data_IF_390674911626
#
_entry.id   IF_390674911626
#
_cell.length_a   1.000
_cell.length_b   1.000
_cell.length_c   1.000
_cell.angle_alpha   90.00
_cell.angle_beta   90.00
_cell.angle_gamma   90.00
#
_symmetry.space_group_name_H-M   'P 1'
#
loop_
_entity.id
_entity.type
_entity.pdbx_description
1 polymer ?
#
# COMPACT_ATOMS: atom_id res chain seq x y z
N UNK A 1 16.09 -11.57 -88.53
CA UNK A 1 17.23 -12.02 -87.43
C UNK A 1 16.54 -11.09 -85.94
N UNK A 2 15.75 -11.99 -85.22
CA UNK A 2 15.52 -11.32 -83.86
C UNK A 2 16.63 -11.70 -82.99
N UNK A 3 17.14 -10.34 -82.21
CA UNK A 3 18.16 -10.86 -80.87
C UNK A 3 17.38 -10.38 -79.77
N UNK A 4 17.22 -10.88 -78.84
CA UNK A 4 16.03 -10.94 -77.63
C UNK A 4 16.94 -10.06 -76.72
N UNK A 5 17.11 -9.08 -75.99
CA UNK A 5 17.96 -8.71 -75.01
C UNK A 5 16.66 -9.29 -73.34
N UNK A 6 17.56 -9.77 -72.62
CA UNK A 6 17.32 -10.32 -71.35
C UNK A 6 17.40 -9.25 -70.42
N UNK A 7 16.66 -8.57 -69.88
CA UNK A 7 16.69 -7.41 -68.66
C UNK A 7 16.74 -8.02 -67.33
N UNK A 8 17.63 -8.23 -66.48
CA UNK A 8 18.07 -8.96 -65.74
C UNK A 8 17.69 -7.53 -64.54
N UNK A 9 16.92 -7.41 -63.80
CA UNK A 9 16.26 -6.97 -62.64
C UNK A 9 16.94 -7.57 -61.10
N UNK A 10 17.89 -6.72 -60.96
CA UNK A 10 18.80 -6.78 -59.33
C UNK A 10 17.67 -5.94 -58.53
N UNK A 11 17.70 -7.00 -57.57
CA UNK A 11 16.65 -6.93 -56.54
C UNK A 11 17.36 -6.57 -55.20
N UNK A 12 17.34 -5.24 -54.96
CA UNK A 12 17.77 -5.07 -54.00
C UNK A 12 17.41 -5.11 -52.54
N UNK A 13 17.62 -5.78 -52.07
CA UNK A 13 17.29 -6.10 -50.10
C UNK A 13 17.85 -5.12 -49.24
N UNK A 14 16.75 -4.20 -49.01
CA UNK A 14 16.72 -3.75 -48.00
C UNK A 14 16.88 -4.27 -46.55
N UNK A 15 17.91 -4.40 -45.51
CA UNK A 15 18.19 -5.69 -44.68
C UNK A 15 17.90 -4.05 -43.55
N UNK A 16 16.41 -4.36 -42.60
CA UNK A 16 16.04 -3.58 -42.02
C UNK A 16 16.82 -4.33 -40.38
N UNK A 17 17.76 -3.46 -39.72
CA UNK A 17 18.47 -3.75 -38.55
C UNK A 17 17.16 -3.19 -37.48
N UNK A 18 16.58 -3.98 -37.48
CA UNK A 18 15.37 -3.91 -35.81
C UNK A 18 16.30 -4.26 -35.02
N UNK A 19 16.86 -3.13 -34.43
CA UNK A 19 17.36 -2.70 -32.92
C UNK A 19 16.54 -3.37 -31.89
N UNK A 20 17.12 -4.29 -31.41
CA UNK A 20 15.54 -4.76 -30.15
C UNK A 20 16.42 -3.70 -29.08
N UNK A 21 16.08 -2.77 -28.48
CA UNK A 21 16.41 -2.22 -26.97
C UNK A 21 15.84 -3.08 -26.25
N UNK A 22 16.70 -3.94 -25.85
CA UNK A 22 16.58 -5.01 -24.73
C UNK A 22 16.82 -3.75 -23.39
N UNK A 23 15.13 -2.72 -23.21
CA UNK A 23 14.96 -2.55 -21.97
C UNK A 23 15.59 -3.66 -20.81
N UNK A 24 16.49 -2.88 -20.32
CA UNK A 24 16.90 -3.58 -18.49
C UNK A 24 15.91 -3.51 -17.43
N UNK A 25 15.02 -4.62 -17.47
CA UNK A 25 13.92 -4.87 -16.64
C UNK A 25 14.63 -4.51 -15.25
N UNK A 26 14.94 -4.07 -14.48
CA UNK A 26 15.18 -3.71 -12.99
C UNK A 26 14.32 -4.62 -12.39
N UNK A 27 14.55 -6.03 -12.10
CA UNK A 27 13.52 -6.90 -11.29
C UNK A 27 13.93 -5.95 -9.73
N UNK A 28 12.96 -5.82 -9.88
CA UNK A 28 11.83 -5.28 -8.16
C UNK A 28 12.21 -6.74 -7.36
N UNK A 29 13.07 -6.05 -6.05
CA UNK A 29 13.18 -6.84 -5.01
C UNK A 29 12.08 -7.72 -4.36
N UNK A 30 12.09 -8.96 -3.86
CA UNK A 30 10.73 -9.39 -3.65
C UNK A 30 10.48 -8.93 -2.34
N UNK A 31 8.77 -8.84 -2.43
CA UNK A 31 8.39 -8.38 -0.99
C UNK A 31 8.95 -8.25 0.10
N UNK A 32 9.41 -9.92 -0.01
CA UNK A 32 9.97 -10.66 1.35
C UNK A 32 11.06 -9.93 1.48
N UNK A 33 12.23 -9.47 0.74
CA UNK A 33 13.26 -9.02 1.10
C UNK A 33 13.24 -7.21 1.73
N UNK A 34 12.20 -7.01 1.60
CA UNK A 34 12.14 -5.86 2.10
C UNK A 34 11.30 -5.79 3.65
N UNK A 35 10.40 -6.61 3.78
CA UNK A 35 10.39 -6.83 4.96
C UNK A 35 11.22 -6.86 6.20
N UNK A 36 12.51 -7.60 5.81
CA UNK A 36 13.75 -7.73 7.18
C UNK A 36 13.95 -6.51 7.37
N UNK A 37 14.53 -5.75 6.62
CA UNK A 37 14.73 -4.05 7.32
C UNK A 37 14.20 -3.55 8.06
N UNK A 38 12.71 -3.84 8.18
CA UNK A 38 11.92 -2.92 8.83
C UNK A 38 10.96 -3.68 10.21
N UNK A 39 11.64 -5.16 10.15
CA UNK A 39 11.72 -5.88 11.05
C UNK A 39 10.08 -6.14 11.53
N UNK A 40 9.62 -6.80 10.03
CA UNK A 40 7.66 -6.90 9.33
C UNK A 40 8.13 -8.66 9.90
N UNK A 41 6.72 -8.86 10.29
CA UNK A 41 6.30 -10.12 10.09
C UNK A 41 5.47 -10.10 8.94
N UNK A 42 6.18 -11.24 7.85
CA UNK A 42 5.32 -11.53 6.87
C UNK A 42 4.09 -12.58 6.70
N UNK A 43 3.23 -12.35 6.02
CA UNK A 43 1.73 -13.04 6.25
C UNK A 43 2.02 -14.19 5.01
N UNK A 44 1.29 -15.52 4.91
CA UNK A 44 1.28 -16.42 3.79
C UNK A 44 0.59 -15.82 3.00
N UNK A 45 0.54 -15.63 1.69
CA UNK A 45 -0.21 -15.27 0.39
C UNK A 45 -1.53 -15.54 0.73
N UNK A 46 -2.43 -16.55 1.61
CA UNK A 46 -3.55 -16.38 1.75
C UNK A 46 -4.57 -15.45 2.86
N UNK A 47 -3.72 -15.29 3.83
CA UNK A 47 -3.99 -14.06 4.34
C UNK A 47 -5.36 -13.13 4.51
N UNK A 48 -6.06 -13.39 4.79
CA UNK A 48 -6.80 -12.16 4.99
C UNK A 48 -7.54 -11.67 5.73
N UNK A 49 -7.13 -10.29 5.87
CA UNK A 49 -7.87 -9.33 7.58
C UNK A 49 -9.40 -9.09 7.61
N UNK A 50 -9.71 -9.55 8.98
CA UNK A 50 -10.93 -9.20 9.13
C UNK A 50 -11.72 -8.06 8.12
N UNK A 51 -12.76 -8.22 7.75
CA UNK A 51 -13.46 -7.15 6.96
C UNK A 51 -13.78 -6.19 8.15
N UNK A 52 -13.76 -4.73 8.29
CA UNK A 52 -14.53 -3.82 9.06
C UNK A 52 -15.29 -2.66 8.32
N UNK A 53 -16.17 -2.26 9.19
CA UNK A 53 -16.91 -0.83 8.94
C UNK A 53 -16.94 -0.13 10.10
N UNK A 54 -15.91 1.41 9.95
CA UNK A 54 -16.17 2.25 10.54
C UNK A 54 -16.30 3.78 10.71
N UNK A 55 -16.87 4.20 11.33
CA UNK A 55 -16.89 5.96 11.36
C UNK A 55 -15.68 6.72 11.76
N UNK A 56 -15.27 7.85 10.89
CA UNK A 56 -14.11 8.38 11.44
C UNK A 56 -14.38 9.65 12.05
N UNK A 57 -13.80 10.17 13.14
CA UNK A 57 -13.92 11.67 13.78
C UNK A 57 -14.77 12.57 13.27
N UNK A 58 -14.76 12.73 11.62
CA UNK A 58 -15.26 13.77 11.04
C UNK A 58 -17.06 13.11 10.24
N UNK A 59 -17.10 12.09 10.73
CA UNK A 59 -18.75 10.89 10.48
C UNK A 59 -18.61 10.47 8.78
N UNK A 60 -17.27 10.20 8.62
CA UNK A 60 -17.42 9.56 7.45
C UNK A 60 -17.09 8.01 7.45
N UNK A 61 -18.00 6.89 6.38
CA UNK A 61 -17.76 5.92 6.99
C UNK A 61 -16.43 4.96 5.68
N UNK A 62 -15.67 4.22 6.58
CA UNK A 62 -14.59 3.56 6.30
C UNK A 62 -14.84 2.38 6.29
N UNK A 63 -14.68 1.25 5.19
CA UNK A 63 -14.45 0.33 5.30
C UNK A 63 -13.87 -0.67 4.77
N UNK A 64 -12.87 -1.76 5.14
CA UNK A 64 -12.04 -2.79 4.30
C UNK A 64 -12.23 -2.24 2.79
N UNK A 65 -13.59 -3.38 2.53
CA UNK A 65 -14.12 -3.66 1.82
C UNK A 65 -14.16 -2.52 0.50
N UNK A 66 -14.25 -1.24 0.85
CA UNK A 66 -14.51 -0.01 0.17
C UNK A 66 -13.26 0.35 -0.26
N UNK A 67 -12.25 -0.43 0.30
CA UNK A 67 -10.33 0.03 0.04
C UNK A 67 -9.85 -1.25 -0.90
N UNK A 68 -10.85 -1.85 -1.24
CA UNK A 68 -10.00 -2.92 -2.89
C UNK A 68 -9.63 -2.34 -3.68
N UNK A 69 -8.30 -2.66 -4.45
CA UNK A 69 -7.89 -2.35 -5.67
C UNK A 69 -6.59 -0.98 -4.61
N UNK A 70 -6.51 -1.12 -3.63
CA UNK A 70 -5.71 0.32 -3.23
C UNK A 70 -5.03 -0.64 -2.26
N UNK A 71 -3.33 -0.39 -1.91
CA UNK A 71 -2.74 -0.90 -1.06
C UNK A 71 -3.07 0.03 0.50
N UNK A 72 -2.96 -0.78 1.32
CA UNK A 72 -3.87 -0.27 2.37
C UNK A 72 -2.57 -0.27 3.82
N UNK A 73 -2.19 0.70 4.46
CA UNK A 73 -1.37 0.61 5.47
C UNK A 73 -2.91 0.68 6.82
N UNK A 74 -2.59 -0.16 7.95
CA UNK A 74 -3.79 0.10 8.70
C UNK A 74 -3.25 -0.07 9.56
N UNK A 75 -3.42 0.96 10.29
CA UNK A 75 -2.49 1.67 12.27
C UNK A 75 -3.54 1.68 13.06
N UNK A 76 -3.34 0.36 14.43
CA UNK A 76 -4.00 0.97 15.48
C UNK A 76 -3.49 1.34 16.72
N UNK A 77 -3.47 2.36 16.93
CA UNK A 77 -3.26 3.59 18.50
C UNK A 77 -4.37 4.18 19.02
N UNK A 78 -3.38 4.99 19.77
CA UNK A 78 -4.42 5.74 20.98
C UNK A 78 -3.65 6.77 20.81
N UNK A 79 -4.91 7.74 21.70
CA UNK A 79 -4.46 9.28 22.09
C UNK A 79 -2.88 9.05 23.03
N UNK A 80 -3.52 8.50 24.01
CA UNK A 80 -2.49 8.04 25.50
C UNK A 80 -1.29 6.91 25.04
N UNK A 81 -1.33 6.67 23.55
CA UNK A 81 0.05 5.84 23.32
C UNK A 81 1.58 6.45 22.92
N UNK A 82 2.02 6.75 23.63
CA UNK A 82 3.44 7.40 23.75
C UNK A 82 4.04 6.84 22.57
N UNK A 83 4.48 5.68 22.04
CA UNK A 83 4.83 5.16 20.88
C UNK A 83 4.22 5.23 19.61
N UNK A 84 3.05 5.32 20.06
CA UNK A 84 2.22 5.60 18.04
C UNK A 84 2.36 6.97 18.09
N UNK A 85 2.51 7.92 18.67
CA UNK A 85 2.36 9.51 18.71
C UNK A 85 4.00 9.69 17.64
N UNK A 86 5.11 9.47 17.53
CA UNK A 86 5.60 9.79 16.84
C UNK A 86 5.79 8.88 14.99
N UNK A 87 4.75 8.49 15.02
CA UNK A 87 4.33 7.41 14.04
C UNK A 87 3.23 7.72 13.04
N UNK A 88 2.81 8.60 13.44
CA UNK A 88 1.53 9.49 13.08
C UNK A 88 1.82 10.63 12.16
N UNK A 89 3.08 11.56 12.33
CA UNK A 89 3.39 12.60 11.26
C UNK A 89 4.06 11.78 10.11
N UNK A 90 4.34 10.86 10.40
CA UNK A 90 5.04 9.35 9.23
C UNK A 90 4.12 9.16 8.18
N UNK A 91 3.03 8.52 8.61
CA UNK A 91 1.65 8.26 8.36
C UNK A 91 0.84 9.42 7.35
N UNK A 92 1.16 10.60 8.13
CA UNK A 92 0.65 11.83 7.43
C UNK A 92 1.51 12.09 6.16
N UNK A 93 2.93 11.88 6.22
CA UNK A 93 3.64 12.18 4.97
C UNK A 93 3.54 11.00 4.15
N UNK A 94 3.69 10.09 4.07
CA UNK A 94 3.18 8.73 3.29
C UNK A 94 1.44 8.95 2.72
N UNK A 95 0.51 9.63 3.68
CA UNK A 95 -1.01 9.74 2.77
C UNK A 95 -0.42 11.10 1.59
N UNK A 96 0.20 11.99 2.20
CA UNK A 96 0.30 13.00 1.31
C UNK A 96 0.84 12.56 -0.11
N UNK A 97 2.05 11.85 0.08
CA UNK A 97 2.88 11.74 -0.77
C UNK A 97 2.30 10.31 -1.99
N UNK A 98 1.86 9.48 -1.29
CA UNK A 98 1.53 8.16 -2.12
C UNK A 98 -0.37 7.60 -2.40
N UNK A 99 -1.29 8.60 -1.60
CA UNK A 99 -2.39 8.48 -1.69
C UNK A 99 -3.03 9.00 -3.13
N UNK A 100 -2.41 9.36 -4.03
CA UNK A 100 -3.18 9.92 -5.57
C UNK A 100 -2.31 8.41 -6.27
N UNK A 101 -1.15 7.98 -5.75
CA UNK A 101 -0.49 6.65 -5.97
C UNK A 101 -1.52 5.49 -5.82
N UNK A 102 -2.48 5.32 -4.85
CA UNK A 102 -3.18 4.40 -4.47
C UNK A 102 -2.28 3.87 -3.28
N UNK A 103 -2.33 4.18 -2.72
CA UNK A 103 -2.01 3.78 -0.77
C UNK A 103 -3.37 4.35 -0.17
N UNK A 104 -3.67 3.93 1.00
CA UNK A 104 -4.76 4.33 1.92
C UNK A 104 -4.17 4.09 3.13
N UNK A 105 -3.58 5.32 3.75
CA UNK A 105 -3.58 5.13 5.39
C UNK A 105 -4.68 5.58 6.18
N UNK A 106 -5.28 4.55 7.47
CA UNK A 106 -6.33 4.40 8.06
C UNK A 106 -5.46 3.99 9.42
N UNK A 107 -5.92 4.55 10.03
CA UNK A 107 -5.63 5.06 11.49
C UNK A 107 -7.20 4.61 12.21
N UNK A 108 -7.05 2.84 13.11
CA UNK A 108 -7.90 2.81 14.12
C UNK A 108 -7.71 3.15 15.71
N UNK A 109 -8.58 4.29 15.91
CA UNK A 109 -8.18 4.48 17.94
C UNK A 109 -8.64 3.58 18.25
N UNK A 110 -8.25 2.98 19.46
CA UNK A 110 -8.31 1.91 20.44
C UNK A 110 -9.04 2.97 21.37
N UNK A 111 -10.52 2.48 21.43
CA UNK A 111 -11.06 2.73 22.70
C UNK A 111 -10.88 4.06 23.14
N UNK A 112 -11.77 4.79 22.23
CA UNK A 112 -11.74 6.21 22.80
C UNK A 112 -12.83 6.95 21.76
N UNK A 113 -13.33 7.57 22.57
CA UNK A 113 -14.13 8.98 21.83
C UNK A 113 -13.90 9.94 20.79
N UNK A 114 -15.13 10.20 19.97
CA UNK A 114 -14.53 11.26 19.25
C UNK A 114 -13.76 12.83 18.98
N UNK A 115 -14.33 13.13 20.22
CA UNK A 115 -14.04 14.21 20.78
C UNK A 115 -12.10 14.11 20.92
N UNK A 116 -11.51 13.20 21.75
CA UNK A 116 -10.47 12.75 21.62
C UNK A 116 -9.57 12.30 20.87
N UNK A 117 -9.91 11.81 19.79
CA UNK A 117 -9.20 11.52 18.25
C UNK A 117 -9.36 13.05 17.24
N UNK A 118 -10.18 13.78 17.13
CA UNK A 118 -10.46 14.90 16.56
C UNK A 118 -9.09 15.82 17.57
N UNK A 119 -9.40 15.83 18.14
CA UNK A 119 -8.58 16.99 18.53
C UNK A 119 -7.05 16.77 18.48
N UNK A 120 -6.84 15.71 18.89
CA UNK A 120 -5.40 14.84 18.46
C UNK A 120 -5.05 15.28 17.11
N UNK A 121 -6.06 14.12 15.99
CA UNK A 121 -5.93 14.99 14.51
C UNK A 121 -5.36 16.11 14.38
N UNK A 122 -6.18 17.21 14.64
CA UNK A 122 -5.85 18.82 15.12
C UNK A 122 -4.58 19.16 15.14
N UNK A 123 -4.48 18.67 16.28
CA UNK A 123 -2.86 18.74 16.95
C UNK A 123 -1.78 18.39 16.02
N UNK A 124 -1.87 17.37 15.73
CA UNK A 124 -0.59 16.97 14.55
C UNK A 124 -0.97 16.95 13.34
N UNK A 125 -1.89 18.08 12.90
CA UNK A 125 -2.42 18.79 11.33
C UNK A 125 -2.81 17.08 10.95
N UNK A 126 -3.17 15.91 11.15
CA UNK A 126 -3.57 14.98 10.22
C UNK A 126 -4.96 14.56 9.50
N UNK A 127 -4.82 14.35 8.18
CA UNK A 127 -5.55 14.37 7.43
C UNK A 127 -6.42 13.05 6.76
N UNK A 128 -5.36 11.92 7.01
CA UNK A 128 -5.60 10.40 6.62
C UNK A 128 -7.10 10.05 7.52
N UNK A 129 -7.82 9.00 7.35
CA UNK A 129 -8.75 8.94 8.16
C UNK A 129 -8.80 8.47 9.53
N UNK A 130 -8.77 8.71 10.42
CA UNK A 130 -8.80 7.99 11.69
C UNK A 130 -10.02 7.58 12.18
N UNK A 131 -10.71 6.02 12.58
CA UNK A 131 -11.85 5.50 12.39
C UNK A 131 -11.48 5.69 13.90
N UNK A 132 -13.15 5.55 14.48
CA UNK A 132 -13.36 5.46 16.00
C UNK A 132 -13.81 4.62 16.37
N UNK A 133 -13.01 3.45 17.12
CA UNK A 133 -13.07 2.22 17.45
C UNK A 133 -13.17 2.17 19.03
N UNK A 134 -14.59 2.93 19.53
CA UNK A 134 -14.60 3.18 20.90
C UNK A 134 -15.04 1.67 22.05
N UNK A 135 -15.79 0.95 21.24
CA UNK A 135 -15.96 -0.33 21.78
C UNK A 135 -14.80 -1.19 22.00
N UNK A 136 -13.83 -0.82 20.83
CA UNK A 136 -12.59 -2.07 20.44
C UNK A 136 -12.92 -3.00 19.77
N UNK A 137 -14.20 -3.16 18.95
CA UNK A 137 -14.98 -4.43 18.55
C UNK A 137 -13.43 -4.36 16.85
N UNK A 138 -13.41 -3.60 16.58
CA UNK A 138 -12.37 -3.60 15.36
C UNK A 138 -10.71 -3.87 15.81
N UNK A 139 -10.11 -3.55 16.81
CA UNK A 139 -9.11 -3.93 17.20
C UNK A 139 -9.14 -5.52 17.71
N UNK A 140 -9.99 -5.88 18.75
CA UNK A 140 -10.29 -7.23 18.98
C UNK A 140 -10.07 -7.99 17.80
N UNK A 141 -10.53 -7.84 16.78
CA UNK A 141 -10.92 -8.55 15.77
C UNK A 141 -9.84 -8.62 15.35
N UNK A 142 -8.70 -7.93 15.30
CA UNK A 142 -7.67 -8.28 14.35
C UNK A 142 -6.36 -8.39 15.02
N UNK A 143 -6.99 -8.92 16.48
CA UNK A 143 -5.99 -9.32 17.52
C UNK A 143 -4.62 -8.34 17.80
N UNK A 144 -5.12 -6.92 17.67
CA UNK A 144 -4.25 -5.45 17.83
C UNK A 144 -4.30 -5.38 19.56
N UNK A 145 -3.69 -6.03 20.40
CA UNK A 145 -3.71 -5.79 21.98
C UNK A 145 -2.33 -4.99 22.08
N UNK A 146 -1.24 -4.99 21.86
CA UNK A 146 -0.23 -4.04 21.77
C UNK A 146 -0.16 -2.64 20.89
N UNK A 147 -0.34 -1.67 21.29
CA UNK A 147 0.01 -0.97 20.74
C UNK A 147 1.45 -0.06 19.97
N UNK A 148 1.92 0.86 19.14
CA UNK A 148 1.38 0.50 17.70
C UNK A 148 1.22 -0.68 17.19
N UNK A 149 0.03 -1.24 16.13
CA UNK A 149 0.16 -2.18 15.81
C UNK A 149 -0.75 -2.00 14.36
N UNK A 150 0.44 -2.25 13.32
CA UNK A 150 0.42 -1.88 11.83
C UNK A 150 0.39 -3.24 10.55
N UNK A 151 -0.93 -3.25 10.07
CA UNK A 151 -0.76 -4.19 9.00
C UNK A 151 -0.79 -3.51 7.47
N UNK A 152 -0.19 -4.01 6.97
CA UNK A 152 0.24 -3.81 5.48
C UNK A 152 -0.73 -4.81 4.10
N UNK A 153 -1.76 -4.23 3.96
CA UNK A 153 -2.88 -4.93 3.24
C UNK A 153 -2.66 -4.40 1.17
N UNK A 154 -2.41 -5.51 1.19
CA UNK A 154 -1.80 -5.76 -0.68
C UNK A 154 -3.14 -5.20 -1.37
N UNK A 155 -3.28 -4.65 -2.75
CA UNK A 155 -4.67 -4.59 -3.68
C UNK A 155 -5.28 -5.39 -4.23
N UNK A 156 -4.90 -6.94 -3.68
CA UNK A 156 -5.84 -8.04 -3.62
C UNK A 156 -6.83 -7.92 -2.46
N UNK A 157 -6.35 -7.15 -1.24
CA UNK A 157 -7.13 -7.32 0.27
C UNK A 157 -6.22 -8.53 0.85
N UNK A 158 -4.92 -8.84 0.63
CA UNK A 158 -4.50 -9.81 1.74
C UNK A 158 -3.27 -9.04 2.68
N UNK A 159 -3.74 -9.27 3.45
CA UNK A 159 -2.64 -9.30 4.62
C UNK A 159 -0.90 -9.40 3.53
N UNK A 160 -0.16 -8.44 3.67
CA UNK A 160 1.55 -8.89 3.32
C UNK A 160 2.37 -8.74 4.48
N UNK A 161 2.20 -7.82 5.24
CA UNK A 161 2.91 -7.73 6.51
C UNK A 161 2.08 -7.47 7.81
N UNK A 162 2.35 -7.77 8.81
CA UNK A 162 2.63 -7.11 10.55
C UNK A 162 3.56 -6.39 11.20
N UNK A 163 3.85 -5.31 11.56
CA UNK A 163 4.35 -4.63 12.47
C UNK A 163 3.72 -4.50 14.03
N UNK A 164 4.22 -4.96 14.93
CA UNK A 164 3.88 -5.02 16.46
C UNK A 164 5.35 -3.82 16.96
N UNK A 165 4.57 -2.49 17.57
CA UNK A 165 5.43 -1.38 17.82
C UNK A 165 6.07 -0.81 16.86
N UNK A 166 6.37 0.77 16.75
CA UNK A 166 6.77 1.33 16.36
C UNK A 166 7.97 1.39 14.94
N UNK A 167 7.57 1.81 13.91
CA UNK A 167 8.55 1.58 12.87
C UNK A 167 8.80 3.00 12.50
N UNK A 168 9.78 3.25 11.29
CA UNK A 168 10.44 4.15 10.95
C UNK A 168 9.75 4.05 9.19
N UNK A 169 8.54 4.50 8.91
CA UNK A 169 7.99 4.33 7.97
C UNK A 169 8.26 4.99 6.97
N UNK A 170 8.82 6.26 7.26
CA UNK A 170 9.51 7.06 6.14
C UNK A 170 10.54 7.05 5.29
N UNK A 171 11.49 5.88 6.26
CA UNK A 171 12.79 6.18 5.52
C UNK A 171 12.93 4.53 4.46
N UNK A 172 14.10 4.52 3.56
CA UNK A 172 14.09 4.08 2.12
C UNK A 172 13.63 2.66 1.90
N UNK A 173 13.76 1.45 2.81
CA UNK A 173 13.41 0.48 2.89
C UNK A 173 11.23 0.68 2.96
N UNK A 174 11.38 1.49 3.67
CA UNK A 174 9.83 1.15 4.07
C UNK A 174 9.07 1.88 2.65
N UNK A 175 9.62 3.01 2.11
CA UNK A 175 9.10 3.76 0.86
C UNK A 175 9.46 2.93 -0.29
N UNK A 176 10.35 1.98 -0.63
CA UNK A 176 10.67 0.62 -1.30
C UNK A 176 10.00 0.00 -0.94
N UNK A 177 8.97 -0.56 0.33
CA UNK A 177 8.22 -1.45 0.40
C UNK A 177 6.71 -1.16 -0.45
N UNK A 178 6.51 -0.10 0.30
CA UNK A 178 5.38 0.80 -0.55
C UNK A 178 5.05 0.84 -1.84
N UNK A 179 6.27 1.67 -2.51
CA UNK A 179 6.04 1.34 -4.35
C UNK A 179 6.10 -0.19 -5.06
N UNK A 180 6.51 -0.78 -4.33
CA UNK A 180 6.45 -2.20 -4.73
C UNK A 180 5.02 -2.89 -4.61
N UNK A 181 4.94 -2.19 -3.46
CA UNK A 181 3.15 -3.03 -3.36
C UNK A 181 2.39 -2.19 -4.63
N UNK A 182 2.51 -1.04 -4.25
CA UNK A 182 1.90 0.49 -5.31
C UNK A 182 1.83 0.02 -7.02
N UNK A 183 3.00 -0.97 -7.49
CA UNK A 183 3.49 -1.34 -8.60
C UNK A 183 2.89 -2.81 -8.97
N UNK A 184 2.00 -3.42 -7.77
CA UNK A 184 1.41 -4.54 -8.11
C UNK A 184 0.12 -4.57 -9.04
N UNK A 185 -0.16 -5.16 -9.83
CA UNK A 185 -1.41 -5.06 -10.78
C UNK A 185 -2.79 -5.48 -9.38
N UNK A 186 -3.68 -4.17 -9.35
CA UNK A 186 -4.55 -4.71 -8.77
C UNK A 186 -5.81 -5.86 -9.09
N UNK A 187 -6.19 -5.93 -7.82
CA UNK A 187 -7.08 -7.28 -7.70
C UNK A 187 -7.71 -7.11 -9.85
N UNK A 188 -8.23 -7.80 -10.33
CA UNK A 188 -8.53 -7.60 -11.01
C UNK A 188 -10.73 -7.14 -10.93
N UNK A 189 -11.08 -6.61 -11.26
CA UNK A 189 -12.68 -5.65 -11.11
C UNK A 189 -13.59 -6.86 -11.55
N UNK A 190 -13.76 -7.43 -10.87
CA UNK A 190 -15.13 -8.75 -10.49
C UNK A 190 -14.89 -9.87 -10.06
N UNK A 191 -14.24 -10.26 -9.15
CA UNK A 191 -13.69 -11.30 -8.43
C UNK A 191 -14.84 -10.65 -6.88
N UNK A 192 -15.93 -10.65 -6.67
CA UNK A 192 -17.01 -10.64 -5.47
C UNK A 192 -16.93 -11.93 -4.87
#
# INVERSE_FOLDING_TARGET
MLCRARSSMAACGIVTLVTSLNALAVEQPAVTELLKPLNLSGYSSSMRPPDFSGLTADNKTVSLTGLRGRVVLLNFWATWCQECRPEMPLFERLHREFSAQGLSVIGINAREGTAAVREYSKELGLTFPLVVDSRGEINAAYGAIGLPTTFLIGRDGRAVALAVGPREWTNAPARALIQTLLAEPGAPKGMR
#
